data_IF_216891806547
#
_entry.id   IF_216891806547
#
_cell.length_a   1.000
_cell.length_b   1.000
_cell.length_c   1.000
_cell.angle_alpha   90.00
_cell.angle_beta   90.00
_cell.angle_gamma   90.00
#
_symmetry.space_group_name_H-M   'P 1'
#
loop_
_entity.id
_entity.type
_entity.pdbx_description
1 polymer ?
#
# COMPACT_ATOMS: atom_id res chain seq x y z
N UNK A 1 17.39 1.42 24.15
CA UNK A 1 16.14 1.06 23.22
C UNK A 1 15.05 1.71 23.70
N UNK A 2 14.26 2.78 23.57
CA UNK A 2 13.56 3.43 24.20
C UNK A 2 12.25 2.72 24.20
N UNK A 3 11.37 2.80 25.14
CA UNK A 3 10.13 2.03 25.27
C UNK A 3 9.45 2.23 24.32
N UNK A 4 8.33 1.83 23.06
CA UNK A 4 7.33 2.00 22.45
C UNK A 4 6.56 2.84 23.39
N UNK A 5 5.60 3.61 22.30
CA UNK A 5 4.21 4.07 22.86
C UNK A 5 3.74 2.89 22.93
N UNK A 6 3.13 2.87 24.45
CA UNK A 6 1.73 1.88 24.79
C UNK A 6 0.35 2.19 23.90
N UNK A 7 0.08 3.54 23.49
CA UNK A 7 -1.18 4.00 22.61
C UNK A 7 -0.87 3.48 21.52
N UNK A 8 0.10 3.24 20.88
CA UNK A 8 0.38 3.32 19.53
C UNK A 8 0.33 1.59 19.55
N UNK A 9 1.22 0.62 20.30
CA UNK A 9 1.39 -1.02 20.25
C UNK A 9 -0.46 -1.42 20.31
N UNK A 10 -1.26 -0.72 21.23
CA UNK A 10 -2.57 -0.97 21.28
C UNK A 10 -3.63 -0.59 20.16
N UNK A 11 -3.03 0.71 19.12
CA UNK A 11 -3.92 0.55 18.07
C UNK A 11 -2.95 -0.51 16.98
N UNK A 12 -1.94 -1.51 16.99
CA UNK A 12 -1.72 -2.19 16.75
C UNK A 12 -0.61 -1.62 15.19
N UNK A 13 0.12 -0.62 15.81
CA UNK A 13 0.77 0.32 14.86
C UNK A 13 2.27 -0.07 14.62
N UNK A 14 2.24 -1.11 15.47
CA UNK A 14 3.69 -1.67 15.53
C UNK A 14 3.55 -3.08 15.26
N UNK A 15 2.77 -3.46 14.70
CA UNK A 15 2.27 -5.09 14.61
C UNK A 15 1.88 -5.17 12.67
N UNK A 16 1.39 -4.47 11.90
CA UNK A 16 1.17 -4.91 10.82
C UNK A 16 2.27 -4.79 9.61
N UNK A 17 3.41 -3.91 10.45
CA UNK A 17 4.63 -4.06 9.09
C UNK A 17 5.39 -5.65 9.07
N UNK A 18 4.94 -5.82 10.68
CA UNK A 18 5.62 -7.22 10.74
C UNK A 18 4.78 -8.46 10.55
N UNK A 19 3.37 -8.39 10.28
CA UNK A 19 2.48 -9.00 9.38
C UNK A 19 2.96 -9.29 8.08
N UNK A 20 3.04 -7.86 7.23
CA UNK A 20 3.15 -7.89 5.94
C UNK A 20 5.11 -8.46 5.57
N UNK A 21 5.60 -8.45 6.29
CA UNK A 21 7.12 -9.11 6.65
C UNK A 21 6.79 -10.38 6.28
N UNK A 22 6.55 -11.22 7.74
CA UNK A 22 6.31 -12.60 7.21
C UNK A 22 5.37 -13.09 6.47
N UNK A 23 4.26 -12.42 6.03
CA UNK A 23 3.78 -13.42 4.60
C UNK A 23 4.65 -13.08 3.23
N UNK A 24 4.93 -11.93 3.08
CA UNK A 24 5.90 -11.71 2.08
C UNK A 24 7.47 -12.46 1.81
N UNK A 25 8.31 -13.13 2.78
CA UNK A 25 9.33 -13.32 3.33
C UNK A 25 8.53 -14.80 2.65
N UNK A 26 7.39 -16.06 2.63
CA UNK A 26 6.40 -16.38 2.22
C UNK A 26 6.70 -16.70 0.65
N UNK A 27 5.66 -15.83 0.62
CA UNK A 27 5.73 -15.21 -1.12
C UNK A 27 6.87 -15.35 -1.79
N UNK A 28 8.04 -14.81 -1.28
CA UNK A 28 8.85 -14.74 -2.15
C UNK A 28 9.98 -15.57 -2.19
N UNK A 29 9.92 -16.85 -0.88
CA UNK A 29 11.20 -17.80 -0.92
C UNK A 29 10.60 -18.53 -2.11
N UNK A 30 12.03 -19.27 -2.42
CA UNK A 30 11.72 -20.41 -3.50
C UNK A 30 11.75 -21.58 -3.07
N UNK A 31 11.49 -21.81 -2.01
CA UNK A 31 11.34 -22.98 -0.79
C UNK A 31 10.51 -23.94 -0.81
N UNK A 32 8.97 -23.03 -1.53
CA UNK A 32 7.97 -23.36 -1.53
C UNK A 32 7.43 -23.32 -0.02
N UNK A 33 6.21 -24.00 0.02
CA UNK A 33 5.61 -24.12 1.56
C UNK A 33 5.90 -24.95 2.28
N UNK A 34 5.64 -24.87 3.75
CA UNK A 34 5.86 -25.50 4.81
C UNK A 34 7.51 -25.51 4.77
N UNK A 35 8.54 -24.61 4.69
CA UNK A 35 10.12 -24.62 5.10
C UNK A 35 9.94 -23.73 6.25
N UNK A 36 9.81 -24.83 7.01
CA UNK A 36 9.92 -24.86 8.49
C UNK A 36 11.29 -23.58 8.89
N UNK A 37 12.00 -23.55 8.86
CA UNK A 37 13.71 -22.72 8.55
C UNK A 37 13.55 -21.10 8.37
N UNK A 38 12.45 -21.12 7.67
CA UNK A 38 11.96 -19.62 7.17
C UNK A 38 11.60 -18.67 8.51
N UNK A 39 10.90 -19.64 9.44
CA UNK A 39 10.70 -18.88 10.61
C UNK A 39 11.99 -17.85 11.35
N UNK A 40 12.84 -18.52 11.56
CA UNK A 40 13.73 -18.04 12.12
C UNK A 40 14.48 -16.39 11.00
N UNK A 41 14.58 -16.13 10.02
CA UNK A 41 15.05 -14.72 9.26
C UNK A 41 13.33 -13.89 9.60
N UNK A 42 11.97 -14.91 9.37
CA UNK A 42 10.66 -14.24 9.61
C UNK A 42 10.83 -13.38 11.09
N UNK A 43 11.34 -13.92 12.04
CA UNK A 43 11.49 -13.76 13.04
C UNK A 43 12.69 -12.41 13.40
N UNK A 44 13.60 -12.78 12.96
CA UNK A 44 14.60 -11.49 12.84
C UNK A 44 14.02 -10.78 12.03
N UNK A 45 13.78 -10.48 11.31
CA UNK A 45 13.37 -9.15 10.15
C UNK A 45 12.10 -8.61 11.15
N UNK A 46 10.91 -9.23 11.57
CA UNK A 46 10.26 -9.01 12.08
C UNK A 46 10.67 -7.71 13.47
N UNK A 47 11.67 -8.60 14.22
CA UNK A 47 12.58 -7.77 15.48
C UNK A 47 13.32 -6.28 14.65
N UNK A 48 13.68 -6.08 13.52
CA UNK A 48 14.05 -4.57 12.99
C UNK A 48 12.42 -4.12 12.80
N UNK A 49 11.27 -4.29 12.41
CA UNK A 49 10.01 -3.77 12.52
C UNK A 49 9.84 -2.10 12.95
N UNK A 50 9.80 -2.84 14.89
CA UNK A 50 9.51 -1.75 15.79
C UNK A 50 11.04 -0.47 15.60
N UNK A 51 12.12 -1.06 14.98
CA UNK A 51 13.03 -0.20 15.31
C UNK A 51 13.13 1.08 13.97
N UNK A 52 12.82 0.25 12.48
CA UNK A 52 12.43 1.09 11.21
C UNK A 52 11.36 2.05 11.74
N UNK A 53 9.91 1.72 12.26
CA UNK A 53 9.20 2.46 12.81
C UNK A 53 9.70 3.47 13.56
N UNK A 54 10.14 2.78 14.51
CA UNK A 54 10.33 4.55 15.70
C UNK A 54 11.77 5.60 14.62
N UNK A 55 12.63 5.26 14.53
CA UNK A 55 13.50 5.58 13.44
C UNK A 55 12.82 6.78 12.38
N UNK A 56 12.13 5.95 11.54
CA UNK A 56 10.97 6.63 10.13
C UNK A 56 9.82 7.73 10.98
N UNK A 57 9.53 7.70 11.88
CA UNK A 57 8.44 8.10 13.17
C UNK A 57 8.80 9.54 13.57
N UNK A 58 10.44 9.39 14.15
CA UNK A 58 11.24 10.50 14.87
C UNK A 58 11.60 11.32 13.56
N UNK A 59 11.30 10.99 12.30
CA UNK A 59 11.98 11.76 11.32
C UNK A 59 10.63 12.56 10.58
N UNK A 60 9.65 11.77 10.22
CA UNK A 60 8.61 12.10 9.84
C UNK A 60 7.28 12.60 10.96
N UNK A 61 7.36 12.66 11.87
CA UNK A 61 6.69 13.86 12.76
C UNK A 61 7.11 14.72 12.98
N UNK A 62 8.07 15.14 12.37
CA UNK A 62 8.57 16.61 12.50
C UNK A 62 7.36 17.68 11.30
N UNK A 63 6.81 17.15 10.14
CA UNK A 63 5.87 17.19 9.04
C UNK A 63 4.47 16.99 9.44
N UNK A 64 4.80 15.64 10.70
CA UNK A 64 3.27 15.38 11.04
C UNK A 64 2.61 14.15 9.82
N UNK A 65 3.53 13.42 9.54
CA UNK A 65 3.85 12.23 8.52
C UNK A 65 3.62 10.60 9.14
N UNK A 66 2.94 10.20 8.40
CA UNK A 66 2.60 8.48 8.76
C UNK A 66 3.62 8.00 8.20
N UNK A 67 4.17 6.65 9.23
CA UNK A 67 5.42 5.88 7.86
C UNK A 67 4.87 4.99 7.73
N UNK A 68 3.75 4.58 7.18
CA UNK A 68 2.95 3.39 6.66
C UNK A 68 3.61 2.42 6.31
N UNK A 69 3.69 1.70 5.37
CA UNK A 69 4.46 0.37 5.50
C UNK A 69 6.06 0.94 5.17
N UNK A 70 6.53 1.59 4.79
CA UNK A 70 8.13 2.04 4.98
C UNK A 70 9.01 0.83 5.70
N UNK A 71 8.54 0.52 7.01
CA UNK A 71 9.55 -0.11 7.79
C UNK A 71 9.31 -2.01 7.24
N UNK A 72 8.52 -2.19 7.00
CA UNK A 72 7.99 -3.50 5.82
C UNK A 72 8.76 -3.27 4.64
N UNK A 73 8.48 -2.50 4.04
CA UNK A 73 9.31 -2.31 2.77
C UNK A 73 11.18 -2.22 2.79
N UNK A 74 11.25 -1.50 3.56
CA UNK A 74 12.90 -1.43 3.96
C UNK A 74 13.49 -3.13 4.40
N UNK A 75 12.46 -3.19 5.81
CA UNK A 75 12.83 -4.88 6.32
C UNK A 75 12.71 -5.72 4.95
N UNK A 76 12.44 -5.99 4.30
CA UNK A 76 11.92 -7.12 3.27
C UNK A 76 12.73 -6.74 1.88
N UNK A 77 13.02 -5.57 1.50
CA UNK A 77 14.52 -5.03 0.29
C UNK A 77 15.48 -5.60 1.06
N UNK A 78 16.12 -5.10 2.20
CA UNK A 78 17.18 -5.34 2.71
C UNK A 78 16.96 -7.01 3.13
N UNK A 79 16.19 -7.84 3.21
CA UNK A 79 16.45 -9.41 3.39
C UNK A 79 16.39 -10.25 2.14
N UNK A 80 16.12 -9.99 0.85
CA UNK A 80 15.56 -10.43 -0.02
C UNK A 80 17.01 -10.10 -1.12
N UNK A 81 17.75 -8.71 -0.69
CA UNK A 81 19.20 -8.68 -1.15
C UNK A 81 20.12 -8.89 -0.76
N UNK A 82 19.96 -9.47 0.64
CA UNK A 82 21.11 -10.03 1.90
C UNK A 82 20.94 -11.38 1.44
N UNK A 83 19.98 -12.21 1.00
CA UNK A 83 19.74 -13.44 0.44
C UNK A 83 19.60 -13.77 -0.83
N UNK A 84 19.06 -12.98 -2.06
CA UNK A 84 18.80 -13.17 -3.18
C UNK A 84 18.59 -14.54 -3.38
N UNK A 85 18.59 -14.69 -4.90
CA UNK A 85 18.24 -16.17 -5.43
C UNK A 85 19.37 -17.35 -5.06
N UNK A 86 20.61 -16.70 -5.25
CA UNK A 86 21.56 -17.88 -4.98
C UNK A 86 21.83 -18.35 -3.66
N UNK A 87 21.25 -18.20 -2.33
CA UNK A 87 21.83 -17.96 -1.33
C UNK A 87 21.58 -19.85 -0.88
N UNK A 88 22.27 -20.25 -0.61
CA UNK A 88 22.03 -22.16 -0.33
C UNK A 88 21.16 -22.49 0.57
N UNK A 89 20.62 -21.57 1.70
CA UNK A 89 19.76 -21.60 2.84
C UNK A 89 18.39 -21.01 2.37
N UNK A 90 18.58 -19.85 1.91
CA UNK A 90 17.21 -18.59 1.96
C UNK A 90 16.96 -18.23 0.78
N UNK A 91 17.04 -18.91 -0.41
CA UNK A 91 16.83 -18.40 -1.57
C UNK A 91 15.65 -17.62 -2.07
N UNK A 92 15.54 -16.62 -2.80
CA UNK A 92 14.63 -16.31 -3.49
C UNK A 92 13.94 -16.68 -4.55
N UNK A 93 12.39 -15.82 -4.99
CA UNK A 93 12.53 -16.28 -6.04
C UNK A 93 12.74 -15.44 -7.14
N UNK A 94 13.51 -16.21 -7.84
CA UNK A 94 14.55 -15.41 -9.25
C UNK A 94 13.56 -14.00 -9.90
N UNK A 95 13.68 -12.87 -9.92
CA UNK A 95 12.85 -11.98 -10.85
C UNK A 95 13.73 -11.39 -11.91
N UNK A 96 13.59 -11.02 -12.94
CA UNK A 96 14.35 -10.73 -14.07
C UNK A 96 13.41 -9.44 -14.78
N UNK A 97 14.28 -8.84 -14.99
CA UNK A 97 13.84 -7.47 -15.88
C UNK A 97 13.36 -8.02 -17.18
N UNK A 98 12.28 -7.07 -17.77
CA UNK A 98 11.37 -7.33 -19.05
C UNK A 98 12.56 -6.69 -20.03
N UNK A 99 12.92 -7.96 -20.76
CA UNK A 99 13.61 -7.90 -22.04
C UNK A 99 13.22 -7.54 -23.36
N UNK A 100 11.87 -7.56 -23.72
CA UNK A 100 11.09 -7.82 -25.03
C UNK A 100 10.09 -7.50 -24.76
N UNK A 101 9.47 -6.75 -25.95
CA UNK A 101 8.08 -6.38 -25.36
C UNK A 101 7.35 -7.49 -25.79
N UNK A 102 6.28 -7.42 -24.69
CA UNK A 102 5.10 -8.52 -24.78
C UNK A 102 4.26 -8.46 -25.71
N UNK A 103 3.84 -9.65 -26.45
CA UNK A 103 2.75 -9.54 -27.57
C UNK A 103 1.37 -9.78 -26.86
N UNK A 104 0.36 -8.64 -26.90
CA UNK A 104 -0.63 -8.57 -26.21
C UNK A 104 -1.80 -8.49 -27.39
N UNK A 105 -2.73 -9.70 -27.26
CA UNK A 105 -3.72 -9.51 -28.36
C UNK A 105 -4.79 -9.01 -27.44
N UNK A 106 -4.97 -8.20 -28.05
CA UNK A 106 -6.74 -7.53 -27.25
C UNK A 106 -7.96 -7.94 -27.59
N UNK A 107 -7.96 -8.77 -28.94
CA UNK A 107 -9.29 -9.75 -28.72
C UNK A 107 -9.52 -10.44 -27.05
N UNK A 108 -8.78 -10.88 -26.68
CA UNK A 108 -7.85 -11.86 -25.82
C UNK A 108 -8.84 -11.27 -24.39
N UNK A 109 -8.79 -9.84 -24.24
CA UNK A 109 -9.66 -9.25 -22.68
C UNK A 109 -10.74 -9.80 -22.39
N UNK A 110 -10.99 -10.02 -21.36
CA UNK A 110 -11.58 -10.81 -20.72
C UNK A 110 -12.65 -9.84 -19.92
N UNK A 111 -13.81 -9.67 -19.76
CA UNK A 111 -14.51 -8.52 -18.82
C UNK A 111 -14.47 -9.41 -17.44
N UNK A 112 -14.68 -10.33 -17.63
CA UNK A 112 -15.01 -11.39 -16.15
C UNK A 112 -13.70 -11.58 -15.81
N UNK A 113 -12.86 -11.87 -16.14
CA UNK A 113 -10.94 -11.41 -15.10
C UNK A 113 -11.14 -10.14 -14.89
N UNK A 114 -11.03 -9.10 -15.61
CA UNK A 114 -11.27 -7.43 -15.10
C UNK A 114 -11.80 -7.80 -14.30
N UNK A 115 -12.92 -8.10 -14.15
CA UNK A 115 -13.91 -8.21 -12.33
C UNK A 115 -13.17 -8.81 -11.41
N UNK A 116 -12.96 -9.69 -11.79
CA UNK A 116 -11.97 -10.60 -10.55
C UNK A 116 -10.46 -10.11 -10.41
N UNK A 117 -10.33 -8.91 -11.31
CA UNK A 117 -9.01 -8.47 -10.98
C UNK A 117 -9.14 -7.32 -9.49
N UNK A 118 -10.45 -6.55 -9.57
CA UNK A 118 -10.30 -6.20 -8.74
C UNK A 118 -10.52 -6.47 -7.35
N UNK A 119 -11.37 -7.42 -6.66
CA UNK A 119 -10.87 -7.57 -5.11
C UNK A 119 -9.37 -8.21 -5.27
N UNK A 120 -8.84 -9.35 -6.56
CA UNK A 120 -7.43 -9.69 -6.26
C UNK A 120 -6.41 -8.69 -6.11
N UNK A 121 -6.65 -7.82 -7.03
CA UNK A 121 -6.11 -6.55 -6.66
C UNK A 121 -5.61 -5.44 -4.82
N UNK A 122 -6.90 -5.64 -4.25
CA UNK A 122 -7.03 -6.09 -2.70
C UNK A 122 -6.13 -6.97 -1.92
N UNK A 123 -6.40 -7.96 -2.59
CA UNK A 123 -5.73 -9.46 -2.18
C UNK A 123 -4.33 -9.26 -1.68
N UNK A 124 -3.88 -8.29 -3.23
CA UNK A 124 -2.53 -8.09 -3.21
C UNK A 124 -1.57 -7.52 -2.13
N UNK A 125 -2.70 -6.86 -1.65
CA UNK A 125 -2.34 -5.87 -0.54
C UNK A 125 -1.29 -6.87 0.75
N UNK A 126 -1.85 -8.15 1.29
CA UNK A 126 -0.93 -8.91 1.81
C UNK A 126 -0.30 -9.97 0.75
N UNK A 127 -0.16 -9.78 -0.37
CA UNK A 127 0.50 -10.64 -1.22
C UNK A 127 -0.70 -12.24 -1.97
N UNK A 128 -1.29 -11.67 -2.16
CA UNK A 128 -2.78 -13.08 -2.15
C UNK A 128 -3.54 -12.53 -3.76
N UNK A 129 -3.38 -13.82 -4.22
CA UNK A 129 -4.35 -13.72 -5.86
C UNK A 129 -5.32 -14.03 -5.86
N UNK A 130 -5.92 -15.06 -4.56
CA UNK A 130 -7.23 -15.52 -4.69
C UNK A 130 -7.93 -14.24 -4.51
N UNK A 131 -9.32 -14.45 -5.37
CA UNK A 131 -10.35 -13.75 -5.64
C UNK A 131 -11.33 -13.52 -3.96
N UNK A 132 -11.32 -14.92 -3.83
CA UNK A 132 -12.48 -15.06 -2.38
C UNK A 132 -11.49 -14.28 -1.23
N UNK A 133 -10.39 -14.42 -0.95
CA UNK A 133 -9.43 -13.59 -0.12
C UNK A 133 -9.65 -11.88 0.04
N UNK A 134 -9.46 -11.39 -1.52
CA UNK A 134 -9.38 -9.89 -1.69
C UNK A 134 -10.96 -9.60 -1.33
N UNK A 135 -12.18 -10.46 -1.46
CA UNK A 135 -13.42 -10.11 -1.28
C UNK A 135 -13.61 -10.27 0.37
N UNK A 136 -13.15 -11.23 1.11
CA UNK A 136 -13.45 -11.42 2.41
C UNK A 136 -12.21 -10.13 3.41
N UNK A 137 -10.68 -9.21 2.27
CA UNK A 137 -10.51 -8.36 3.14
C UNK A 137 -11.67 -7.27 2.65
N UNK A 138 -11.84 -6.85 1.54
CA UNK A 138 -13.06 -6.05 1.54
C UNK A 138 -14.30 -5.60 2.41
N UNK A 139 -14.45 -7.34 2.47
CA UNK A 139 -15.89 -7.12 3.81
C UNK A 139 -15.43 -6.81 5.00
N UNK A 140 -14.15 -7.66 5.77
CA UNK A 140 -13.48 -6.89 6.55
C UNK A 140 -13.24 -5.17 6.88
N UNK A 141 -12.55 -4.40 5.48
CA UNK A 141 -12.73 -2.54 5.76
C UNK A 141 -13.78 -2.10 6.05
N UNK A 142 -14.99 -3.15 4.89
CA UNK A 142 -16.38 -2.39 5.19
C UNK A 142 -17.07 -2.25 6.22
N UNK A 143 -16.73 -3.29 7.14
CA UNK A 143 -16.97 -3.81 8.58
C UNK A 143 -16.32 -2.55 9.68
N UNK A 144 -15.33 -1.80 9.07
CA UNK A 144 -14.74 -0.77 9.99
C UNK A 144 -15.22 0.46 9.59
N UNK A 145 -15.14 0.60 7.96
CA UNK A 145 -15.58 1.84 7.29
C UNK A 145 -16.03 1.28 6.11
N UNK A 146 -17.47 1.76 5.63
CA UNK A 146 -17.96 1.48 4.47
C UNK A 146 -17.08 2.47 3.37
N UNK A 147 -16.64 3.82 3.78
CA UNK A 147 -15.89 4.70 2.64
C UNK A 147 -14.27 4.29 2.90
N UNK A 148 -13.86 3.60 3.65
CA UNK A 148 -12.42 3.05 3.49
C UNK A 148 -12.66 1.82 1.96
N UNK A 149 -13.58 0.71 2.07
CA UNK A 149 -14.11 -0.08 1.39
C UNK A 149 -13.95 0.64 0.29
N UNK A 150 -15.06 1.69 0.08
CA UNK A 150 -15.49 2.07 -1.50
C UNK A 150 -14.11 2.57 -2.40
N UNK A 151 -13.17 3.35 -1.37
CA UNK A 151 -11.62 3.83 -1.98
C UNK A 151 -10.98 2.96 -2.12
N UNK A 152 -10.95 1.76 -1.60
CA UNK A 152 -9.35 0.48 -1.92
C UNK A 152 -10.44 -0.35 -3.14
N UNK A 153 -11.73 -0.20 -3.61
CA UNK A 153 -12.65 -0.65 -4.59
C UNK A 153 -11.84 0.16 -5.99
N UNK A 154 -12.34 1.35 -5.34
CA UNK A 154 -12.46 2.25 -6.68
C UNK A 154 -10.67 2.34 -7.21
N UNK A 155 -9.86 2.66 -6.16
CA UNK A 155 -7.94 2.18 -6.26
C UNK A 155 -7.53 0.96 -6.94
N UNK A 156 -8.43 -0.05 -6.32
CA UNK A 156 -7.93 -1.29 -7.47
C UNK A 156 -8.53 -1.34 -8.95
N UNK A 157 -9.80 -0.43 -9.09
CA UNK A 157 -10.00 -0.88 -10.38
C UNK A 157 -9.47 0.57 -11.16
N UNK A 158 -8.59 1.44 -10.95
CA UNK A 158 -7.60 2.69 -11.14
C UNK A 158 -6.64 1.95 -11.40
N UNK A 159 -5.72 1.17 -10.77
CA UNK A 159 -5.30 0.55 -10.70
C UNK A 159 -5.05 -0.27 -12.44
N UNK A 160 -6.15 -1.12 -12.55
CA UNK A 160 -6.59 -1.76 -13.94
C UNK A 160 -6.47 -1.47 -14.91
N UNK A 161 -7.29 0.37 -14.75
CA UNK A 161 -7.51 1.05 -15.87
C UNK A 161 -5.74 1.80 -16.14
N UNK A 162 -5.09 1.72 -15.39
CA UNK A 162 -3.79 1.95 -15.69
C UNK A 162 -2.86 1.01 -16.05
N UNK A 163 -3.26 -0.18 -15.59
CA UNK A 163 -2.60 -1.21 -16.41
C UNK A 163 -3.15 -1.47 -18.26
N UNK A 164 -4.56 -1.06 -18.25
CA UNK A 164 -4.78 -1.39 -19.37
C UNK A 164 -4.16 0.27 -20.10
N UNK A 165 -3.94 1.10 -19.73
CA UNK A 165 -3.35 2.16 -20.75
C UNK A 165 -1.96 2.13 -20.96
N UNK A 166 -1.48 1.57 -20.07
CA UNK A 166 0.12 1.55 -20.66
C UNK A 166 0.41 -0.21 -21.33
N UNK A 167 -0.68 -0.70 -22.24
CA UNK A 167 -0.69 -1.74 -22.49
C UNK A 167 0.06 -2.90 -21.82
N UNK A 168 -0.55 -3.06 -20.62
CA UNK A 168 0.42 -4.11 -19.88
C UNK A 168 -0.17 -5.78 -20.14
N UNK A 169 0.94 -6.82 -19.79
CA UNK A 169 0.62 -8.00 -19.65
C UNK A 169 -1.04 -8.21 -18.99
N UNK A 170 -1.94 -8.89 -19.81
CA UNK A 170 -3.00 -9.09 -18.93
C UNK A 170 -3.07 -10.23 -17.81
N UNK A 171 -2.31 -10.94 -17.75
CA UNK A 171 -2.13 -11.89 -16.49
C UNK A 171 -1.54 -10.88 -15.43
N UNK A 172 -0.73 -9.89 -15.53
CA UNK A 172 -0.52 -8.96 -14.36
C UNK A 172 -1.61 -8.02 -13.80
N UNK A 173 -2.51 -7.76 -14.71
CA UNK A 173 -3.66 -7.39 -14.12
C UNK A 173 -4.44 -8.46 -13.77
N UNK A 174 -4.68 -9.71 -14.20
CA UNK A 174 -5.11 -10.60 -14.08
C UNK A 174 -5.15 -10.90 -12.77
N UNK A 175 -3.77 -11.15 -11.96
CA UNK A 175 -3.29 -11.39 -10.82
C UNK A 175 -2.88 -9.97 -9.75
N UNK A 176 -3.68 -8.88 -10.24
CA UNK A 176 -4.07 -7.81 -9.50
C UNK A 176 -3.22 -6.87 -9.06
N UNK A 177 -1.76 -7.36 -9.78
CA UNK A 177 -0.40 -6.54 -9.10
C UNK A 177 -0.19 -4.97 -9.68
N UNK A 178 -1.05 -4.37 -10.76
CA UNK A 178 -1.71 -3.27 -10.83
C UNK A 178 -2.43 -2.75 -9.66
N UNK A 179 -3.22 -3.06 -9.10
CA UNK A 179 -4.43 -2.96 -8.02
C UNK A 179 -3.66 -2.54 -6.55
N UNK A 180 -2.94 -3.06 -5.82
CA UNK A 180 -2.98 -3.47 -4.57
C UNK A 180 -2.17 -1.58 -3.90
N UNK A 181 -1.22 -1.10 -4.74
CA UNK A 181 -0.48 0.23 -4.20
C UNK A 181 -1.62 1.09 -4.66
N UNK A 182 -2.23 1.20 -5.79
CA UNK A 182 -3.23 2.00 -5.97
C UNK A 182 -4.58 2.37 -4.98
N UNK A 183 -4.80 1.18 -4.81
CA UNK A 183 -6.34 0.51 -3.39
C UNK A 183 -5.59 1.21 -2.60
N UNK A 184 -4.28 1.01 -1.81
CA UNK A 184 -3.30 1.70 -0.20
C UNK A 184 -3.64 3.18 -0.25
N UNK A 185 -3.26 3.94 -1.82
CA UNK A 185 -2.96 5.18 -1.70
C UNK A 185 -4.47 6.12 -1.66
N UNK A 186 -5.48 5.42 -2.83
CA UNK A 186 -6.99 5.57 -2.84
C UNK A 186 -7.82 5.44 -1.15
N UNK A 187 -7.30 4.02 -0.64
CA UNK A 187 -8.04 4.25 0.95
C UNK A 187 -7.26 5.55 1.95
N UNK A 188 -6.07 5.44 1.57
CA UNK A 188 -5.03 6.85 2.94
C UNK A 188 -5.82 8.46 2.53
N UNK A 189 -5.13 8.88 0.87
CA UNK A 189 -6.43 10.34 0.80
C UNK A 189 -7.56 10.47 1.06
N UNK A 190 -8.50 9.59 0.50
CA UNK A 190 -10.23 8.99 0.46
C UNK A 190 -10.64 8.96 1.42
N UNK A 191 -10.07 9.99 2.53
CA UNK A 191 -10.81 10.37 3.84
C UNK A 191 -9.89 9.98 5.17
N UNK A 192 -8.78 8.97 5.11
CA UNK A 192 -8.08 8.91 6.17
C UNK A 192 -6.96 9.76 6.42
N UNK A 193 -5.86 10.50 5.83
CA UNK A 193 -5.52 11.43 5.89
C UNK A 193 -5.31 12.54 5.67
N UNK A 194 -6.49 12.86 4.90
CA UNK A 194 -7.12 13.86 4.42
C UNK A 194 -8.94 13.67 4.47
N UNK A 195 -8.99 14.94 4.96
CA UNK A 195 -10.83 15.00 5.49
C UNK A 195 -11.31 14.78 3.85
N UNK A 196 -12.32 13.80 3.34
CA UNK A 196 -13.41 13.10 2.64
C UNK A 196 -14.09 14.84 2.39
N UNK A 197 -13.68 15.17 1.33
CA UNK A 197 -15.04 16.24 0.22
C UNK A 197 -14.62 15.93 -0.93
N UNK A 198 -15.11 16.06 -1.91
CA UNK A 198 -14.99 16.51 -3.30
C UNK A 198 -14.02 16.31 -3.77
N UNK A 199 -13.36 17.32 -3.15
CA UNK A 199 -11.80 17.63 -3.63
C UNK A 199 -10.88 16.70 -3.34
N UNK A 200 -11.08 16.08 -2.40
CA UNK A 200 -10.04 15.15 -1.80
C UNK A 200 -10.34 13.57 -2.26
N UNK A 201 -11.50 13.58 -2.46
CA UNK A 201 -12.00 12.44 -3.78
C UNK A 201 -11.11 12.43 -5.11
N UNK A 202 -11.28 13.23 -5.60
CA UNK A 202 -10.42 13.36 -6.91
C UNK A 202 -9.13 13.98 -6.41
N UNK A 203 -8.17 14.26 -5.37
CA UNK A 203 -7.23 13.98 -5.44
C UNK A 203 -6.85 12.29 -5.09
N UNK A 204 -7.41 11.90 -4.56
CA UNK A 204 -7.79 9.97 -4.09
C UNK A 204 -7.56 9.74 -5.79
N UNK A 205 -8.38 9.46 -6.36
CA UNK A 205 -8.25 9.46 -7.90
C UNK A 205 -7.10 9.11 -8.24
N UNK A 206 -6.66 10.88 -8.43
CA UNK A 206 -5.04 11.45 -9.06
C UNK A 206 -4.26 10.48 -8.54
N UNK A 207 -3.98 10.15 -7.10
CA UNK A 207 -3.07 9.51 -6.22
C UNK A 207 -3.15 8.40 -6.39
N UNK A 208 -4.61 7.89 -6.09
CA UNK A 208 -4.17 6.29 -7.00
C UNK A 208 -3.34 6.00 -8.67
N UNK A 209 -4.09 6.73 -9.81
CA UNK A 209 -3.52 6.37 -10.85
C UNK A 209 -1.85 6.50 -10.69
N UNK A 210 -1.83 8.43 -10.33
CA UNK A 210 -0.06 8.08 -9.94
C UNK A 210 0.23 6.95 -9.45
N UNK A 211 -0.11 6.47 -8.31
CA UNK A 211 0.59 5.08 -7.48
C UNK A 211 0.65 4.20 -8.40
N UNK A 212 -0.31 3.76 -9.24
CA UNK A 212 -0.13 2.97 -10.07
C UNK A 212 1.18 2.52 -11.19
N UNK A 213 1.05 4.04 -11.30
CA UNK A 213 2.06 4.66 -12.81
C UNK A 213 3.65 4.19 -12.19
N UNK A 214 3.69 4.56 -10.91
CA UNK A 214 4.50 4.61 -10.11
C UNK A 214 5.04 3.20 -9.60
N UNK A 215 4.18 2.22 -9.64
CA UNK A 215 4.42 1.01 -9.49
C UNK A 215 4.93 0.35 -10.08
N UNK A 216 4.30 0.28 -11.65
CA UNK A 216 5.41 -0.12 -12.91
C UNK A 216 6.57 0.74 -13.05
N UNK A 217 7.05 1.55 -12.96
CA UNK A 217 8.07 2.28 -12.82
C UNK A 217 9.22 1.19 -11.69
N UNK A 218 8.80 1.22 -10.45
CA UNK A 218 9.70 0.63 -9.68
C UNK A 218 9.75 -0.53 -9.73
N UNK A 219 8.53 -1.31 -10.53
CA UNK A 219 8.78 -2.72 -10.66
C UNK A 219 9.51 -3.17 -11.46
N UNK A 220 9.99 -2.37 -12.66
CA UNK A 220 10.99 -2.02 -13.57
C UNK A 220 12.26 -2.00 -13.30
N UNK A 221 12.72 -0.83 -12.08
CA UNK A 221 14.15 -0.24 -11.41
C UNK A 221 14.46 -1.59 -10.72
N UNK A 222 13.45 -2.12 -9.91
CA UNK A 222 13.91 -3.02 -8.90
C UNK A 222 14.08 -4.12 -9.21
N UNK A 223 13.20 -4.79 -10.71
CA UNK A 223 13.84 -6.17 -10.99
C UNK A 223 15.25 -6.10 -11.99
N UNK A 224 15.95 -5.04 -12.23
CA UNK A 224 17.18 -4.97 -12.32
C UNK A 224 18.31 -5.60 -11.24
N UNK A 225 17.80 -5.18 -9.94
CA UNK A 225 18.47 -5.43 -9.35
C UNK A 225 17.86 -6.79 -8.36
N UNK A 226 16.81 -7.48 -8.80
CA UNK A 226 16.33 -8.62 -8.45
C UNK A 226 15.74 -8.40 -7.61
N UNK A 227 14.70 -7.41 -7.38
CA UNK A 227 13.93 -7.44 -6.21
C UNK A 227 12.54 -6.74 -6.55
N UNK A 228 11.42 -7.38 -5.41
CA UNK A 228 10.17 -6.65 -5.88
C UNK A 228 9.94 -5.24 -5.46
N UNK A 229 9.26 -4.35 -6.08
CA UNK A 229 8.43 -3.25 -5.64
C UNK A 229 7.94 -2.97 -4.29
N UNK A 230 7.17 -4.27 -4.51
CA UNK A 230 5.69 -4.13 -2.89
C UNK A 230 5.55 -2.98 -3.03
N UNK A 231 5.06 -2.50 -1.59
CA UNK A 231 4.45 -1.88 -1.40
C UNK A 231 5.45 0.59 -1.35
N UNK A 232 6.41 -0.13 -1.73
CA UNK A 232 7.09 1.18 -1.79
C UNK A 232 6.52 2.72 -2.58
N UNK A 233 5.50 1.90 -4.19
CA UNK A 233 4.98 3.07 -4.61
C UNK A 233 3.96 3.78 -3.93
N UNK A 234 2.76 2.95 -2.96
CA UNK A 234 2.05 3.25 -2.28
C UNK A 234 3.07 4.36 -1.43
N UNK A 235 3.99 3.84 -0.50
CA UNK A 235 4.65 4.83 0.30
C UNK A 235 4.92 6.43 0.17
N UNK A 236 5.61 6.29 -1.26
CA UNK A 236 6.42 7.22 -1.67
C UNK A 236 5.32 8.72 -2.39
N UNK A 237 4.24 8.06 -3.47
CA UNK A 237 3.08 8.45 -3.76
C UNK A 237 2.51 9.16 -2.44
N UNK A 238 2.08 8.92 -1.69
CA UNK A 238 1.09 8.93 -0.86
C UNK A 238 1.65 9.39 0.05
N UNK A 239 2.69 9.74 0.20
CA UNK A 239 3.54 10.91 1.41
C UNK A 239 4.00 12.62 0.24
N UNK A 240 3.68 11.87 -0.80
CA UNK A 240 4.26 12.83 -2.01
C UNK A 240 2.91 13.70 -1.75
N UNK A 241 1.85 13.33 -2.13
CA UNK A 241 0.86 14.09 -2.15
C UNK A 241 0.52 14.62 -0.58
N UNK A 242 0.35 13.59 0.67
CA UNK A 242 0.37 14.27 1.72
C UNK A 242 1.17 15.81 2.01
N UNK A 243 2.30 15.74 1.33
CA UNK A 243 3.17 17.02 1.61
C UNK A 243 2.74 18.00 0.26
N UNK A 244 1.28 17.82 -0.47
CA UNK A 244 0.98 18.91 -0.94
C UNK A 244 0.33 20.07 -0.44
N UNK A 245 1.20 21.24 -0.39
CA UNK A 245 -0.15 22.40 0.15
C UNK A 245 -0.67 23.32 -0.69
N UNK A 246 -1.71 23.44 -0.31
CA UNK A 246 -3.12 24.58 -1.13
C UNK A 246 -3.82 25.28 -0.57
N UNK A 247 -3.97 26.54 -1.00
CA UNK A 247 -5.14 27.74 -0.62
C UNK A 247 -6.13 27.22 -0.47
N UNK A 248 -6.64 25.97 -1.34
CA UNK A 248 -7.96 25.45 -0.94
C UNK A 248 -8.65 25.01 0.10
N UNK A 249 -9.54 25.96 0.88
CA UNK A 249 -9.74 25.38 2.66
C UNK A 249 -10.29 23.73 2.34
N UNK A 250 -10.80 23.19 1.36
CA UNK A 250 -11.30 21.69 1.20
C UNK A 250 -10.38 20.50 0.97
N UNK A 251 -9.11 21.20 0.98
CA UNK A 251 -7.93 19.95 0.69
C UNK A 251 -7.50 20.22 1.94
N UNK A 252 -7.83 19.67 3.24
CA UNK A 252 -7.39 19.82 4.62
C UNK A 252 -7.12 18.19 4.49
N UNK A 253 -6.01 17.99 5.24
CA UNK A 253 -4.76 17.39 6.09
C UNK A 253 -5.28 17.11 7.51
N UNK A 254 -5.23 15.92 7.65
CA UNK A 254 -5.55 15.49 9.34
C UNK A 254 -4.79 15.68 10.04
N UNK A 255 -4.91 16.29 11.11
CA UNK A 255 -3.59 16.18 11.98
C UNK A 255 -3.49 14.41 12.83
N UNK A 256 -2.66 13.89 12.47
CA UNK A 256 -1.88 12.92 13.08
C UNK A 256 -3.00 11.94 14.46
N UNK A 257 -2.75 13.20 15.30
CA UNK A 257 -3.23 12.68 16.54
C UNK A 257 -4.51 12.95 16.82
N UNK A 258 -5.26 13.22 15.64
CA UNK A 258 -6.99 12.95 15.36
C UNK A 258 -7.68 12.25 14.09
N UNK A 259 -6.71 11.48 13.75
CA UNK A 259 -7.30 10.21 12.57
C UNK A 259 -7.69 9.35 13.51
N UNK A 260 -8.98 8.74 13.10
CA UNK A 260 -9.46 7.49 13.43
C UNK A 260 -9.53 6.65 11.89
N UNK A 261 -10.56 7.11 11.47
CA UNK A 261 -11.24 6.18 10.05
C UNK A 261 -12.13 7.37 9.27
N UNK A 262 -12.70 7.15 8.33
CA UNK A 262 -12.99 8.19 6.90
C UNK A 262 -14.74 9.35 7.68
N UNK A 263 -15.29 8.65 8.03
CA UNK A 263 -16.55 9.10 8.81
C UNK A 263 -16.39 9.91 9.85
N UNK A 264 -15.60 9.91 10.95
CA UNK A 264 -14.96 9.95 12.69
C UNK A 264 -14.30 11.48 11.68
N UNK A 265 -13.53 11.23 10.79
CA UNK A 265 -12.46 12.36 10.16
C UNK A 265 -13.07 13.23 9.77
N UNK A 266 -14.51 12.93 8.92
CA UNK A 266 -14.73 14.05 8.44
C UNK A 266 -15.63 14.67 9.36
N UNK A 267 -16.69 14.27 10.12
CA UNK A 267 -16.93 15.20 11.04
C UNK A 267 -16.13 15.95 11.89
N UNK A 268 -14.79 15.51 11.99
CA UNK A 268 -13.68 16.10 12.72
C UNK A 268 -13.60 17.68 11.81
N UNK A 269 -13.31 17.59 10.60
CA UNK A 269 -13.24 18.32 9.87
C UNK A 269 -13.93 19.34 9.46
N UNK A 270 -15.57 19.10 9.58
CA UNK A 270 -16.60 20.08 9.28
C UNK A 270 -16.77 20.69 10.40
N UNK A 271 -16.95 20.01 11.93
CA UNK A 271 -16.63 20.81 13.18
C UNK A 271 -15.40 22.05 13.12
N UNK A 272 -14.54 21.50 12.97
CA UNK A 272 -13.36 22.48 12.43
C UNK A 272 -13.19 23.36 11.86
N UNK A 273 -14.42 23.35 10.81
CA UNK A 273 -14.25 24.33 9.80
C UNK A 273 -15.90 25.25 9.65
N UNK A 274 -16.39 25.10 10.95
CA UNK A 274 -17.57 25.88 11.64
C UNK A 274 -17.15 26.29 12.54
N UNK A 275 -16.56 25.94 13.10
CA UNK A 275 -15.72 26.62 14.21
C UNK A 275 -14.75 28.40 13.68
N UNK A 276 -14.05 27.70 12.66
CA UNK A 276 -13.40 28.62 11.62
C UNK A 276 -14.01 30.02 11.30
N UNK A 277 -15.44 29.71 10.31
CA UNK A 277 -16.22 30.96 10.32
C UNK A 277 -17.12 31.56 11.09
N UNK A 278 -17.18 30.78 12.80
CA UNK A 278 -17.69 31.86 13.46
C UNK A 278 -16.77 32.43 14.16
N UNK A 279 -15.64 32.15 14.18
CA UNK A 279 -14.41 33.02 14.68
C UNK A 279 -13.80 33.66 13.71
N UNK A 280 -14.16 34.61 12.45
CA UNK A 280 -12.96 35.66 11.55
C UNK A 280 -12.92 36.22 13.14
N UNK A 281 -10.93 36.38 12.59
CA UNK A 281 -10.45 36.89 13.31
C UNK A 281 -10.51 38.51 12.13
#
# INVERSE_FOLDING_TARGET
MGQQNRSTIAAGLHGYNATLVGILMAVFSDKGNYFWWLLFPVCAISMTCPVFSSALNSMFSKWDLPVFTLPFNMALSMYLSATGHYNSFFPSKLLTPVTSVPNVTWSDLSALQLLKSLPVGVGQIYGCDNPWTGGIFLGAILLSSPLMCLHAAIGSLLGIAAGLSLSAPFEDIYSGLWGFNSSLSCIAIGGMFMALTWQTHLLALACALFTAYLGASMSHLMAVVGLPSCTWPFCLATLLFLLVTTKNPNIYRMPLSKITYSEENRIFYLQTKKRTMESPL
#
